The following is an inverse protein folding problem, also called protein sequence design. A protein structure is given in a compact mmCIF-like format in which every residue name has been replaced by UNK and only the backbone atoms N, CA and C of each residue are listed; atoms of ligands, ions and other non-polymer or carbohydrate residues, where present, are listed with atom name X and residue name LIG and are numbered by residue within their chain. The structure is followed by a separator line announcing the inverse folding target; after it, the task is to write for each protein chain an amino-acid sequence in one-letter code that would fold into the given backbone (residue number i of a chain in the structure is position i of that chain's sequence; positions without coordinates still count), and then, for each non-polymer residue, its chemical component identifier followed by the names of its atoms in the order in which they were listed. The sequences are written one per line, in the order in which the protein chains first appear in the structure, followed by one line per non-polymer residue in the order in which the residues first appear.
data_IF_037728016874
#
_entry.id   IF_037728016874
#
_cell.length_a   1.000
_cell.length_b   1.000
_cell.length_c   1.000
_cell.angle_alpha   90.00
_cell.angle_beta   90.00
_cell.angle_gamma   90.00
#
_symmetry.space_group_name_H-M   'P 1'
#
loop_
_entity.id
_entity.type
_entity.pdbx_description
1 polymer ?
#
# COMPACT_ATOMS: atom_id res chain seq x y z
N UNK A 1 0.75 -11.74 -17.07
CA UNK A 1 1.58 -10.85 -16.49
C UNK A 1 2.77 -11.05 -15.44
N UNK A 2 4.05 -11.04 -15.83
CA UNK A 2 4.81 -11.41 -15.01
C UNK A 2 5.33 -9.68 -13.68
N UNK A 3 5.21 -10.35 -12.45
CA UNK A 3 5.41 -9.39 -11.40
C UNK A 3 6.75 -8.86 -11.43
N UNK A 4 7.11 -7.49 -11.24
CA UNK A 4 8.44 -6.43 -11.31
C UNK A 4 8.76 -6.93 -10.34
N UNK A 5 9.82 -7.56 -10.05
CA UNK A 5 10.59 -7.55 -8.94
C UNK A 5 11.74 -6.49 -8.62
N UNK A 6 12.22 -6.33 -7.46
CA UNK A 6 12.91 -5.37 -6.53
C UNK A 6 14.74 -5.93 -7.65
N UNK A 7 15.33 -4.99 -7.88
CA UNK A 7 16.67 -5.09 -8.40
C UNK A 7 17.55 -5.27 -7.51
N UNK A 8 18.97 -5.80 -7.35
CA UNK A 8 19.77 -5.83 -6.54
C UNK A 8 20.04 -4.45 -5.70
N UNK A 9 20.34 -3.43 -6.33
CA UNK A 9 20.45 -2.32 -5.81
C UNK A 9 19.67 -1.72 -5.27
N UNK A 10 18.22 -1.85 -5.27
CA UNK A 10 17.95 -1.36 -4.41
C UNK A 10 17.33 -2.41 -2.79
N UNK A 11 17.80 -3.95 -2.90
CA UNK A 11 17.90 -4.46 -2.18
C UNK A 11 19.00 -4.70 -1.22
N UNK A 12 20.36 -3.77 -1.67
CA UNK A 12 21.85 -2.88 -0.92
C UNK A 12 21.14 -2.49 -0.50
N UNK A 13 20.61 -1.14 -0.79
CA UNK A 13 19.99 -0.26 -0.33
C UNK A 13 19.02 -0.58 0.88
N UNK A 14 18.32 -1.14 0.96
CA UNK A 14 17.19 -2.16 1.97
C UNK A 14 18.25 -2.46 2.84
N UNK A 15 19.28 -2.85 2.74
CA UNK A 15 20.56 -3.84 3.79
C UNK A 15 21.03 -2.66 4.35
N UNK A 16 21.76 -1.76 3.37
CA UNK A 16 22.75 -0.59 4.23
C UNK A 16 22.03 0.39 5.55
N UNK A 17 20.58 0.56 4.59
CA UNK A 17 20.23 2.15 5.34
C UNK A 17 18.62 1.61 5.81
N UNK A 18 18.12 0.81 5.69
CA UNK A 18 16.56 0.17 6.30
C UNK A 18 15.31 0.15 5.12
N UNK A 19 15.73 1.01 3.71
CA UNK A 19 14.78 1.45 3.33
C UNK A 19 15.30 1.36 1.80
N UNK A 20 14.59 1.79 0.61
CA UNK A 20 14.53 2.09 -0.64
C UNK A 20 13.57 2.69 -1.56
N UNK A 21 13.63 3.64 -1.83
CA UNK A 21 12.69 4.22 -2.84
C UNK A 21 12.97 4.26 -4.60
N UNK A 22 11.64 2.94 -4.49
CA UNK A 22 12.10 2.65 -5.88
C UNK A 22 10.80 3.21 -7.13
N UNK A 23 11.47 3.94 -7.72
CA UNK A 23 11.24 5.11 -8.77
C UNK A 23 10.36 4.60 -10.22
N UNK A 24 9.31 4.72 -10.37
CA UNK A 24 8.72 3.99 -11.63
C UNK A 24 8.47 2.41 -11.39
N UNK A 25 8.51 2.10 -10.00
CA UNK A 25 7.98 0.49 -10.06
C UNK A 25 6.15 -0.13 -10.09
N UNK A 26 5.94 0.46 -10.64
CA UNK A 26 4.35 0.49 -10.91
C UNK A 26 4.16 0.91 -12.24
N UNK A 27 3.67 -0.10 -13.06
CA UNK A 27 3.04 0.35 -14.40
C UNK A 27 2.29 1.57 -14.48
N UNK A 28 2.34 2.54 -15.69
CA UNK A 28 1.38 3.50 -15.85
C UNK A 28 0.08 3.23 -16.07
N UNK A 29 -0.27 2.04 -16.67
CA UNK A 29 -1.06 1.21 -17.11
C UNK A 29 -1.97 0.75 -16.22
N UNK A 30 -0.95 0.40 -14.73
CA UNK A 30 -1.81 -0.16 -13.82
C UNK A 30 -2.14 0.75 -12.69
N UNK A 31 -1.67 1.66 -12.48
CA UNK A 31 -1.59 3.28 -11.84
C UNK A 31 -3.13 4.01 -12.37
N UNK A 32 -3.11 4.00 -13.62
CA UNK A 32 -4.64 4.39 -14.28
C UNK A 32 -5.75 3.52 -14.04
N UNK A 33 -5.59 2.15 -13.82
CA UNK A 33 -6.38 1.06 -13.89
C UNK A 33 -6.87 1.48 -12.00
N UNK A 34 -5.49 1.63 -11.17
CA UNK A 34 -5.71 1.90 -9.58
C UNK A 34 -6.97 3.25 -9.81
N UNK A 35 -6.47 4.14 -10.12
CA UNK A 35 -7.10 5.76 -10.31
C UNK A 35 -8.62 5.20 -10.60
N UNK A 36 -9.30 4.67 -11.38
CA UNK A 36 -9.73 4.72 -12.05
C UNK A 36 -11.27 3.90 -11.47
N UNK A 37 -9.89 3.05 -10.51
CA UNK A 37 -10.64 1.98 -9.24
C UNK A 37 -11.08 2.69 -8.31
N UNK A 38 -10.80 3.36 -7.26
CA UNK A 38 -10.41 4.57 -6.99
C UNK A 38 -11.39 5.52 -7.35
N UNK A 39 -12.12 6.20 -8.60
CA UNK A 39 -12.71 6.92 -8.39
C UNK A 39 -14.49 6.00 -8.46
N UNK A 40 -14.37 4.80 -9.05
CA UNK A 40 -15.55 4.01 -8.89
C UNK A 40 -16.09 3.72 -7.81
N UNK A 41 -15.22 3.45 -6.37
CA UNK A 41 -15.27 3.32 -5.34
C UNK A 41 -15.46 4.50 -4.11
N UNK A 42 -15.34 5.62 -4.69
CA UNK A 42 -15.27 6.42 -4.01
C UNK A 42 -16.34 6.92 -2.75
N UNK A 43 -17.12 6.58 -3.36
CA UNK A 43 -18.56 6.61 -1.91
C UNK A 43 -18.58 6.19 -1.03
N UNK A 44 -17.86 4.59 -1.06
CA UNK A 44 -18.09 3.74 -0.12
C UNK A 44 -16.61 4.08 0.71
N UNK A 45 -15.82 5.16 0.70
CA UNK A 45 -14.90 5.29 1.69
C UNK A 45 -15.41 5.38 3.11
N UNK A 46 -14.22 5.10 3.78
CA UNK A 46 -14.65 5.37 5.18
C UNK A 46 -13.44 5.93 5.93
N UNK A 47 -14.11 7.31 6.90
CA UNK A 47 -13.19 7.73 7.72
C UNK A 47 -12.39 6.95 8.30
N UNK A 48 -10.96 7.18 7.79
CA UNK A 48 -9.93 6.63 8.65
C UNK A 48 -9.35 6.52 9.85
N UNK A 49 -9.32 5.59 10.55
CA UNK A 49 -8.81 4.77 11.97
C UNK A 49 -7.49 4.78 12.17
N UNK A 50 -7.11 4.53 13.45
CA UNK A 50 -5.88 4.68 13.86
C UNK A 50 -5.92 3.40 14.79
N UNK A 51 -4.78 2.42 14.60
CA UNK A 51 -4.34 0.99 15.27
C UNK A 51 -5.16 -0.15 14.19
N UNK A 52 -5.30 -0.89 15.04
CA UNK A 52 -5.06 -2.49 14.14
C UNK A 52 -6.33 -3.29 14.69
N UNK A 53 -7.01 -4.20 13.82
CA UNK A 53 -7.91 -4.60 14.42
C UNK A 53 -8.86 -4.04 15.14
N UNK A 54 -9.06 -5.20 16.60
CA UNK A 54 -10.04 -4.45 17.50
C UNK A 54 -9.49 -3.03 18.38
N UNK A 55 -8.47 -2.70 17.92
CA UNK A 55 -8.21 -1.72 18.64
C UNK A 55 -7.90 -0.51 17.83
N UNK A 56 -8.33 -0.46 16.77
CA UNK A 56 -8.58 0.44 15.63
C UNK A 56 -9.84 1.71 16.62
N UNK A 57 -9.63 2.37 16.37
CA UNK A 57 -10.38 3.40 16.92
C UNK A 57 -10.52 5.01 15.54
N UNK A 58 -11.06 5.90 15.41
CA UNK A 58 -11.46 7.12 14.96
C UNK A 58 -10.96 8.16 15.94
N UNK A 59 -9.79 8.96 15.90
CA UNK A 59 -9.47 10.06 15.87
C UNK A 59 -8.65 11.31 15.09
N UNK A 60 -9.63 11.97 14.73
CA UNK A 60 -9.65 13.19 14.05
C UNK A 60 -8.76 14.21 14.37
N UNK A 61 -8.12 13.95 15.54
CA UNK A 61 -7.16 15.27 15.93
C UNK A 61 -5.69 14.45 15.52
N UNK A 62 -5.91 13.09 15.52
CA UNK A 62 -4.63 12.63 14.65
C UNK A 62 -4.72 12.34 13.50
N UNK A 63 -5.57 12.04 12.51
CA UNK A 63 -5.70 12.02 11.24
C UNK A 63 -7.03 11.77 11.04
N UNK A 64 -6.66 12.78 10.07
CA UNK A 64 -8.05 13.40 9.24
C UNK A 64 -8.37 13.24 7.60
N UNK A 65 -8.14 11.43 7.36
CA UNK A 65 -8.31 11.27 5.73
C UNK A 65 -9.72 10.28 5.43
N UNK A 66 -9.85 9.73 4.43
CA UNK A 66 -10.85 8.64 4.40
C UNK A 66 -10.13 7.61 3.23
N UNK A 67 -10.17 6.37 3.88
CA UNK A 67 -9.37 5.11 3.06
C UNK A 67 -10.62 4.18 3.03
N UNK A 68 -10.17 3.14 2.01
CA UNK A 68 -10.81 1.83 1.45
C UNK A 68 -10.19 1.17 1.76
N UNK A 69 -10.34 -0.04 1.90
CA UNK A 69 -9.18 -1.35 2.02
C UNK A 69 -9.18 -2.28 1.00
N UNK A 70 -8.49 -2.70 0.30
CA UNK A 70 -8.33 -3.82 -1.13
C UNK A 70 -9.05 -5.11 -0.60
N UNK A 71 -10.18 -5.03 -1.05
CA UNK A 71 -11.11 -6.44 -1.40
C UNK A 71 -11.07 -7.17 -2.19
N UNK A 72 -10.15 -6.97 -3.22
CA UNK A 72 -9.76 -7.91 -4.72
C UNK A 72 -11.31 -7.64 -5.48
N UNK A 73 -11.92 -6.17 -5.48
CA UNK A 73 -13.29 -5.93 -6.14
C UNK A 73 -13.34 -5.48 -7.63
N UNK A 74 -11.97 -5.55 -7.35
CA UNK A 74 -11.45 -5.30 -8.75
C UNK A 74 -10.21 -5.81 -9.90
N UNK A 75 -10.33 -5.95 -10.96
CA UNK A 75 -8.98 -6.20 -11.59
C UNK A 75 -7.55 -5.77 -10.89
N UNK A 76 -7.76 -4.18 -10.64
CA UNK A 76 -6.15 -3.46 -10.61
C UNK A 76 -6.05 -3.64 -9.42
N UNK A 77 -6.64 -4.00 -7.90
CA UNK A 77 -6.74 -4.82 -7.26
C UNK A 77 -5.69 -5.16 -7.03
N UNK A 78 -6.75 -6.60 -7.66
CA UNK A 78 -6.05 -8.36 -7.69
C UNK A 78 -4.53 -8.27 -8.30
N UNK A 79 -4.18 -7.08 -9.44
CA UNK A 79 -3.00 -7.26 -9.91
C UNK A 79 -2.03 -6.72 -9.26
N UNK A 80 -2.73 -5.45 -8.41
CA UNK A 80 -1.33 -4.52 -7.64
C UNK A 80 -1.14 -6.12 -6.32
N UNK A 81 -2.46 -6.57 -5.76
CA UNK A 81 -1.39 -7.37 -4.90
C UNK A 81 -1.36 -8.42 -5.07
N UNK A 82 -1.17 -9.15 -6.69
CA UNK A 82 -0.26 -10.20 -6.97
C UNK A 82 1.46 -9.69 -7.12
N UNK A 83 1.50 -8.41 -6.98
CA UNK A 83 2.61 -7.48 -7.43
C UNK A 83 2.98 -7.35 -6.14
N UNK A 84 2.28 -7.03 -4.95
CA UNK A 84 3.31 -7.33 -3.21
C UNK A 84 3.58 -8.07 -3.33
N UNK A 85 2.75 -9.78 -3.09
CA UNK A 85 2.62 -10.99 -2.84
C UNK A 85 4.05 -11.50 -3.31
N UNK A 86 4.54 -11.01 -4.49
CA UNK A 86 5.86 -11.66 -5.42
C UNK A 86 7.04 -10.74 -4.19
N UNK A 87 6.23 -9.49 -4.15
CA UNK A 87 7.61 -8.47 -3.19
C UNK A 87 8.15 -8.85 -2.16
N UNK A 88 6.91 -9.47 -1.29
CA UNK A 88 6.87 -10.18 0.06
C UNK A 88 7.68 -11.40 -0.18
N UNK A 89 7.61 -12.01 -1.28
CA UNK A 89 8.33 -13.34 -1.23
C UNK A 89 9.96 -13.41 -1.90
N UNK A 90 10.10 -12.61 -2.36
CA UNK A 90 11.28 -11.93 -2.77
C UNK A 90 12.28 -11.36 -1.33
N UNK A 91 11.61 -10.19 -0.80
CA UNK A 91 12.13 -9.69 1.04
C UNK A 91 12.31 -11.21 1.96
N UNK A 92 11.40 -12.24 1.74
CA UNK A 92 11.37 -13.15 2.75
C UNK A 92 13.00 -13.94 2.14
N UNK A 93 13.05 -14.21 0.80
CA UNK A 93 14.41 -15.23 0.53
C UNK A 93 15.70 -13.89 0.60
N UNK A 94 15.83 -13.01 0.63
CA UNK A 94 16.76 -11.99 0.50
C UNK A 94 17.42 -11.85 1.63
N UNK A 95 16.21 -11.68 2.93
CA UNK A 95 16.61 -11.02 4.06
C UNK A 95 16.05 -12.07 5.23
N UNK A 96 15.79 -13.68 5.19
CA UNK A 96 15.16 -14.28 5.53
C UNK A 96 13.86 -13.86 7.13
N UNK A 97 13.16 -13.05 5.74
CA UNK A 97 11.98 -11.88 7.66
C UNK A 97 10.82 -13.01 8.11
N UNK A 98 10.41 -13.67 7.16
CA UNK A 98 9.52 -14.76 7.61
C UNK A 98 8.34 -13.98 7.45
N UNK A 99 8.26 -13.29 6.82
CA UNK A 99 6.48 -11.98 6.05
C UNK A 99 5.48 -13.33 5.45
N UNK A 100 4.38 -13.18 6.12
CA UNK A 100 3.11 -13.68 6.07
C UNK A 100 2.18 -13.12 5.47
N UNK A 101 2.15 -11.45 6.00
CA UNK A 101 0.54 -10.90 5.36
C UNK A 101 1.21 -9.92 5.10
N UNK A 102 0.32 -8.93 4.42
CA UNK A 102 -0.02 -7.25 4.39
C UNK A 102 -0.96 -6.87 4.07
N UNK A 103 -1.06 -5.76 4.19
CA UNK A 103 -2.41 -4.45 4.04
C UNK A 103 -2.42 -3.86 2.97
N UNK A 104 -3.22 -3.54 2.15
CA UNK A 104 -3.31 -2.40 1.18
C UNK A 104 -4.51 -1.92 1.32
N UNK A 105 -4.69 -0.51 1.53
CA UNK A 105 -5.46 0.33 0.79
C UNK A 105 -5.70 1.97 0.26
N UNK A 106 -6.12 2.20 -0.50
CA UNK A 106 -6.46 3.75 -0.99
C UNK A 106 -7.00 4.39 0.64
N UNK A 107 -5.92 5.42 0.33
CA UNK A 107 -5.87 6.86 0.90
C UNK A 107 -6.48 8.02 0.07
N UNK A 108 -7.68 9.26 0.50
CA UNK A 108 -8.00 10.40 0.32
C UNK A 108 -7.73 11.03 1.52
N UNK A 109 -6.91 12.24 0.37
CA UNK A 109 -6.51 13.36 1.56
C UNK A 109 -7.24 14.63 0.65
N UNK A 110 -8.05 15.28 1.07
CA UNK A 110 -8.82 16.36 0.50
C UNK A 110 -7.88 17.78 1.38
N UNK A 111 -7.79 18.64 0.71
CA UNK A 111 -7.64 19.75 0.94
C UNK A 111 -7.34 20.01 2.82
N UNK A 112 -6.59 20.49 3.46
CA UNK A 112 -6.43 20.14 5.03
C UNK A 112 -6.77 19.00 5.81
N UNK A 113 -6.60 17.79 5.02
CA UNK A 113 -6.29 16.60 5.32
C UNK A 113 -5.26 16.14 5.98
N UNK A 114 -5.04 14.94 6.86
CA UNK A 114 -3.35 15.24 7.45
C UNK A 114 -3.48 13.56 8.64
N UNK A 115 -2.20 13.49 8.63
CA UNK A 115 -2.08 11.78 9.53
C UNK A 115 -0.68 12.47 9.99
N UNK A 116 -0.79 12.82 11.51
CA UNK A 116 0.18 13.26 12.34
C UNK A 116 1.53 12.26 12.37
N UNK A 117 2.69 13.04 12.28
CA UNK A 117 3.78 11.95 12.40
C UNK A 117 3.35 10.61 13.77
N UNK A 118 3.84 8.97 13.27
CA UNK A 118 3.13 8.36 14.06
C UNK A 118 4.23 6.63 13.93
N UNK A 119 4.40 6.10 14.86
CA UNK A 119 5.03 5.08 14.68
C UNK A 119 4.59 3.23 14.77
#
# INVERSE_FOLDING_TARGET
MTAQLISDTYLDAIERAGYAVVENAIDESLIADLMADCYRINPHFHTAGIGRLNDQQIDKTVRKDKTYWFDSSSQAQITYLATMEAIKTQLNRSFYLGLFDYECHYAKYQQGDFYKKHY
#
